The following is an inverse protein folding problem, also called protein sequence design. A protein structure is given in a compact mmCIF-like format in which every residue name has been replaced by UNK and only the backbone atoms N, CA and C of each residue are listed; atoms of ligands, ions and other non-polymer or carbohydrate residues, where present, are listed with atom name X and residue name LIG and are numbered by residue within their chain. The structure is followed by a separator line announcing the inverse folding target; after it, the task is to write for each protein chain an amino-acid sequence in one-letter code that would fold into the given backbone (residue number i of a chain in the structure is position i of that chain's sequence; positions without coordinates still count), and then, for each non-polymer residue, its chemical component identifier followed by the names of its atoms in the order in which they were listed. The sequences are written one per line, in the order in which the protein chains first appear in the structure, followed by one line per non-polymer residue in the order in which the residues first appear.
data_IF_808398272083
#
_entry.id   IF_808398272083
#
_cell.length_a   1.000
_cell.length_b   1.000
_cell.length_c   1.000
_cell.angle_alpha   90.00
_cell.angle_beta   90.00
_cell.angle_gamma   90.00
#
_symmetry.space_group_name_H-M   'P 1'
#
loop_
_entity.id
_entity.type
_entity.pdbx_description
1 polymer ?
#
# COMPACT_ATOMS: atom_id res chain seq x y z
N UNK A 1 -7.53 4.11 -25.66
CA UNK A 1 -6.13 4.63 -24.53
C UNK A 1 -6.11 3.31 -23.75
N UNK A 2 -5.03 2.65 -24.06
CA UNK A 2 -4.63 1.81 -23.00
C UNK A 2 -3.62 1.75 -21.75
N UNK A 3 -4.62 1.60 -20.58
CA UNK A 3 -4.09 1.71 -19.46
C UNK A 3 -3.18 0.33 -19.01
N UNK A 4 -1.98 1.00 -18.32
CA UNK A 4 -1.65 -0.04 -17.41
C UNK A 4 -1.43 0.33 -16.27
N UNK A 5 -1.58 -1.03 -15.55
CA UNK A 5 -1.43 -0.39 -13.67
C UNK A 5 -0.33 -1.15 -13.01
N UNK A 6 0.41 -0.01 -12.37
CA UNK A 6 1.66 -0.05 -12.15
C UNK A 6 1.31 0.11 -10.41
N UNK A 7 2.76 -1.10 -10.14
CA UNK A 7 3.01 -0.93 -8.86
C UNK A 7 4.21 -0.39 -8.52
N UNK A 8 4.14 0.74 -7.58
CA UNK A 8 5.56 1.29 -7.35
C UNK A 8 5.83 2.15 -5.93
N UNK A 9 6.89 1.48 -5.04
CA UNK A 9 7.04 1.78 -3.87
C UNK A 9 7.53 3.33 -4.07
N UNK A 10 7.16 4.18 -3.03
CA UNK A 10 6.80 5.57 -3.05
C UNK A 10 8.22 5.90 -1.91
N UNK A 11 8.62 7.06 -1.98
CA UNK A 11 9.73 7.23 -0.73
C UNK A 11 9.66 8.70 -1.21
N UNK A 12 10.15 9.87 0.06
CA UNK A 12 9.96 10.65 0.21
C UNK A 12 11.63 10.82 0.25
N UNK A 13 12.43 11.73 -0.63
CA UNK A 13 13.94 12.20 -0.16
C UNK A 13 14.25 13.20 1.14
N UNK A 14 13.40 13.60 1.69
CA UNK A 14 13.48 14.49 2.78
C UNK A 14 12.78 13.99 3.86
N UNK A 15 13.53 13.38 4.49
CA UNK A 15 13.27 12.71 5.98
C UNK A 15 12.50 13.24 6.74
N UNK A 16 13.16 14.62 7.28
CA UNK A 16 13.13 15.47 8.35
C UNK A 16 13.34 16.78 8.23
N UNK A 17 12.73 17.87 9.16
CA UNK A 17 12.96 19.50 9.35
C UNK A 17 14.32 19.81 9.72
N UNK A 18 15.51 18.48 10.09
CA UNK A 18 16.49 18.92 10.29
C UNK A 18 17.79 19.26 9.40
N UNK A 19 17.51 19.17 7.90
CA UNK A 19 18.24 19.88 7.26
C UNK A 19 18.41 21.60 6.91
N UNK A 20 18.30 21.63 8.11
CA UNK A 20 18.76 23.62 8.58
C UNK A 20 18.64 24.61 7.70
N UNK A 21 18.18 24.45 6.58
CA UNK A 21 18.04 25.74 5.33
C UNK A 21 16.76 25.59 4.71
N UNK A 22 15.50 24.96 4.75
CA UNK A 22 14.53 25.30 3.50
C UNK A 22 13.19 25.20 4.44
N UNK A 23 12.64 25.91 4.82
CA UNK A 23 10.52 26.27 4.29
C UNK A 23 10.13 25.90 5.38
N UNK A 24 8.64 25.88 5.03
CA UNK A 24 7.53 25.74 5.75
C UNK A 24 7.16 24.64 4.20
N UNK A 25 6.42 23.39 5.14
CA UNK A 25 6.43 22.50 4.14
C UNK A 25 5.06 22.90 2.82
N UNK A 26 5.36 22.81 1.58
CA UNK A 26 4.61 23.33 0.94
C UNK A 26 2.88 22.78 1.46
N UNK A 27 2.20 23.43 0.55
CA UNK A 27 0.71 23.28 1.14
C UNK A 27 0.28 22.23 0.29
N UNK A 28 0.97 21.63 -0.98
CA UNK A 28 0.50 20.34 -1.47
C UNK A 28 0.56 19.05 -0.78
N UNK A 29 1.94 19.14 0.39
CA UNK A 29 2.06 18.05 0.86
C UNK A 29 1.38 17.43 2.26
N UNK A 30 0.11 16.66 1.87
CA UNK A 30 -0.94 16.49 2.74
C UNK A 30 -0.45 15.99 4.07
N UNK A 31 0.16 14.65 3.47
CA UNK A 31 0.42 13.82 4.47
C UNK A 31 1.38 14.52 5.73
N UNK A 32 2.41 15.30 4.72
CA UNK A 32 3.89 15.66 5.86
C UNK A 32 5.26 15.11 5.30
N UNK A 33 6.31 15.98 5.53
CA UNK A 33 7.77 15.00 5.11
C UNK A 33 7.99 13.27 5.45
N UNK A 34 8.61 12.40 4.77
CA UNK A 34 8.96 11.19 4.88
C UNK A 34 7.69 10.61 4.27
N UNK A 35 6.39 11.34 4.12
CA UNK A 35 5.30 10.48 3.71
C UNK A 35 4.67 10.87 2.56
N UNK A 36 5.20 9.97 1.51
CA UNK A 36 4.53 10.46 0.09
C UNK A 36 3.10 9.91 -0.26
N UNK A 37 2.46 10.23 -1.37
CA UNK A 37 1.23 10.38 -1.90
C UNK A 37 0.91 11.07 -3.43
N UNK A 38 -0.65 10.64 -3.69
CA UNK A 38 -0.47 10.80 -5.33
C UNK A 38 -0.31 12.68 -5.22
N UNK A 39 -0.78 13.44 -4.27
CA UNK A 39 -0.46 14.56 -4.10
C UNK A 39 0.95 15.16 -4.63
N UNK A 40 2.08 14.47 -4.38
CA UNK A 40 3.21 14.72 -4.62
C UNK A 40 3.41 14.78 -6.35
N UNK A 41 2.84 13.64 -7.28
CA UNK A 41 2.65 13.53 -8.02
C UNK A 41 2.04 15.00 -9.19
N UNK A 42 0.61 14.90 -8.35
CA UNK A 42 0.02 15.98 -9.35
C UNK A 42 0.52 17.65 -9.27
N UNK A 43 1.65 17.65 -8.29
CA UNK A 43 2.55 18.78 -8.09
C UNK A 43 3.49 19.20 -8.37
N UNK A 44 4.50 17.69 -8.64
CA UNK A 44 5.56 17.06 -8.90
C UNK A 44 6.79 17.43 -8.39
N UNK A 45 6.54 17.05 -6.91
CA UNK A 45 7.48 16.93 -6.00
C UNK A 45 8.72 16.76 -6.37
N UNK A 46 9.49 18.12 -5.90
CA UNK A 46 11.30 17.49 -6.67
C UNK A 46 11.88 16.75 -5.72
N UNK A 47 10.98 16.20 -4.54
CA UNK A 47 11.52 15.05 -3.60
C UNK A 47 10.74 14.03 -3.48
N UNK A 48 10.06 13.82 -4.38
CA UNK A 48 9.64 12.34 -4.62
C UNK A 48 10.31 11.20 -5.66
N UNK A 49 10.33 10.10 -4.84
CA UNK A 49 10.95 8.84 -5.75
C UNK A 49 10.35 7.83 -5.69
N UNK A 50 10.65 6.82 -6.76
CA UNK A 50 9.79 5.24 -7.03
C UNK A 50 11.16 4.62 -7.15
N UNK A 51 10.72 3.01 -6.28
CA UNK A 51 11.36 2.13 -6.69
C UNK A 51 10.46 0.91 -7.49
N UNK A 52 11.12 -0.20 -7.30
CA UNK A 52 9.92 -1.36 -8.57
C UNK A 52 9.58 -1.89 -6.88
N UNK A 53 8.34 -2.42 -7.57
CA UNK A 53 7.28 -3.52 -6.29
C UNK A 53 7.22 -4.57 -6.61
N UNK A 54 8.44 -5.27 -6.35
CA UNK A 54 8.70 -6.92 -7.38
C UNK A 54 7.94 -8.08 -6.51
N UNK A 55 6.79 -8.64 -7.06
CA UNK A 55 6.22 -9.70 -6.42
C UNK A 55 5.31 -9.42 -5.16
N UNK A 56 5.13 -8.00 -5.01
CA UNK A 56 3.94 -7.27 -3.86
C UNK A 56 2.33 -7.41 -4.84
N UNK A 57 1.47 -7.88 -3.96
CA UNK A 57 0.20 -7.80 -3.81
C UNK A 57 -0.03 -6.64 -2.90
N UNK A 58 -1.01 -5.41 -3.63
CA UNK A 58 -1.59 -4.06 -3.00
C UNK A 58 -3.24 -4.48 -3.43
N UNK A 59 -3.87 -4.00 -2.36
CA UNK A 59 -4.92 -3.38 -2.90
C UNK A 59 -5.21 -1.84 -2.46
N UNK A 60 -5.88 -0.77 -2.78
CA UNK A 60 -6.15 0.44 -3.13
C UNK A 60 -7.13 1.38 -2.65
N UNK A 61 -7.09 2.39 -1.79
CA UNK A 61 -8.33 3.19 -1.53
C UNK A 61 -8.81 3.72 -2.81
N UNK A 62 -9.91 4.57 -2.70
CA UNK A 62 -10.62 4.86 -3.81
C UNK A 62 -9.35 6.19 -4.76
N UNK A 63 -8.47 6.60 -4.26
CA UNK A 63 -7.45 7.69 -4.82
C UNK A 63 -6.51 6.54 -5.04
N UNK A 64 -6.14 5.13 -5.06
CA UNK A 64 -4.87 4.13 -5.49
C UNK A 64 -3.74 4.74 -4.67
N UNK A 65 -3.97 5.09 -2.78
CA UNK A 65 -3.42 4.91 -1.78
C UNK A 65 -3.27 3.56 -1.04
N UNK A 66 -2.28 3.66 -0.52
CA UNK A 66 -2.00 1.93 0.55
C UNK A 66 -1.75 2.74 1.93
N UNK A 67 -2.69 2.93 2.82
CA UNK A 67 -2.27 4.03 3.86
C UNK A 67 -1.44 3.62 4.94
N UNK A 68 -1.25 2.50 5.14
CA UNK A 68 -0.11 1.81 5.82
C UNK A 68 0.11 0.27 5.46
N UNK A 69 1.18 -0.28 6.23
CA UNK A 69 1.44 -1.88 5.97
C UNK A 69 0.47 -2.99 6.44
N UNK A 70 -0.61 -2.47 7.54
CA UNK A 70 -1.75 -3.15 7.87
C UNK A 70 -2.88 -2.44 6.54
N UNK A 71 -2.45 -2.16 5.74
CA UNK A 71 -3.52 -1.79 4.71
C UNK A 71 -3.68 -2.95 3.71
N UNK A 72 -2.49 -3.62 3.20
CA UNK A 72 -1.91 -4.51 2.55
C UNK A 72 -3.01 -5.48 2.40
N UNK A 73 -4.29 -5.42 2.86
CA UNK A 73 -5.46 -6.28 3.04
C UNK A 73 -6.50 -6.28 3.09
N UNK A 74 -7.32 -6.04 1.57
CA UNK A 74 -8.72 -5.35 1.67
C UNK A 74 -10.13 -6.36 1.79
N UNK A 75 -11.06 -6.09 2.14
CA UNK A 75 -12.21 -6.14 2.51
C UNK A 75 -12.89 -5.50 1.14
N UNK A 76 -13.55 -6.15 0.49
CA UNK A 76 -14.53 -6.31 -0.85
C UNK A 76 -16.11 -6.17 -0.34
N UNK A 77 -16.43 -5.24 -0.78
CA UNK A 77 -18.69 -5.81 -0.95
C UNK A 77 -18.90 -5.63 0.50
N UNK A 78 -20.05 -6.20 0.70
CA UNK A 78 -20.63 -7.09 2.08
C UNK A 78 -19.98 -7.54 2.84
N UNK A 79 -18.59 -7.35 3.13
CA UNK A 79 -17.61 -8.04 3.98
C UNK A 79 -17.76 -6.95 5.02
N UNK A 80 -18.14 -5.88 5.04
CA UNK A 80 -18.64 -5.29 6.15
C UNK A 80 -20.12 -4.52 6.88
N UNK A 81 -20.26 -4.88 8.17
CA UNK A 81 -21.69 -4.83 8.26
C UNK A 81 -21.75 -3.44 8.50
N UNK A 82 -23.21 -3.08 8.12
CA UNK A 82 -23.65 -1.63 8.49
C UNK A 82 -23.78 -1.47 9.88
N UNK A 83 -23.36 -2.12 10.74
CA UNK A 83 -23.36 -1.94 12.14
C UNK A 83 -21.95 -1.67 12.83
N UNK A 84 -20.70 -2.13 11.63
CA UNK A 84 -19.71 -2.36 12.65
C UNK A 84 -18.71 -1.29 13.27
N UNK A 85 -18.31 -1.36 14.22
CA UNK A 85 -17.48 -0.20 15.22
C UNK A 85 -15.64 -0.65 14.91
N UNK A 86 -15.13 0.43 14.94
CA UNK A 86 -13.51 0.15 14.34
C UNK A 86 -12.81 -1.23 14.82
N UNK A 87 -13.18 -1.61 16.30
CA UNK A 87 -12.95 -2.64 16.86
C UNK A 87 -13.30 -4.12 15.60
N UNK A 88 -14.78 -4.02 15.46
CA UNK A 88 -15.30 -5.26 14.63
C UNK A 88 -14.40 -4.73 13.37
N UNK A 89 -14.35 -3.96 12.86
CA UNK A 89 -13.81 -3.62 11.42
C UNK A 89 -12.32 -4.10 11.73
N UNK A 90 -11.36 -4.02 12.62
CA UNK A 90 -10.02 -4.23 12.83
C UNK A 90 -10.03 -6.15 12.90
N UNK A 91 -10.89 -6.05 13.84
CA UNK A 91 -11.12 -7.99 13.92
C UNK A 91 -11.21 -8.51 12.56
N UNK A 92 -12.26 -8.27 11.60
CA UNK A 92 -12.34 -8.50 10.25
C UNK A 92 -11.51 -8.55 9.49
N UNK A 93 -10.57 -7.31 9.33
CA UNK A 93 -9.32 -7.20 8.47
C UNK A 93 -8.50 -8.32 9.08
N UNK A 94 -7.90 -8.54 10.26
CA UNK A 94 -7.14 -9.71 10.31
C UNK A 94 -7.49 -11.39 10.16
N UNK A 95 -9.29 -11.63 10.14
CA UNK A 95 -9.89 -12.78 9.80
C UNK A 95 -9.19 -12.40 8.57
N UNK A 96 -9.71 -11.90 7.16
CA UNK A 96 -9.42 -11.82 6.30
C UNK A 96 -7.86 -11.56 5.87
N UNK A 97 -6.81 -11.67 6.79
CA UNK A 97 -5.75 -11.54 6.68
C UNK A 97 -4.77 -12.89 6.45
N UNK A 98 -5.16 -13.61 7.84
CA UNK A 98 -5.22 -15.02 8.20
C UNK A 98 -5.61 -15.67 6.53
N UNK A 99 -6.76 -15.16 6.44
CA UNK A 99 -7.28 -16.37 5.11
C UNK A 99 -6.32 -16.06 3.63
N UNK A 100 -6.17 -15.12 3.56
CA UNK A 100 -4.79 -14.45 2.59
C UNK A 100 -4.20 -15.28 2.75
N UNK A 101 -3.14 -14.85 3.70
CA UNK A 101 -1.72 -15.66 4.19
C UNK A 101 -1.93 -17.24 3.98
N UNK A 102 -2.79 -17.68 3.97
CA UNK A 102 -3.27 -19.21 3.54
C UNK A 102 -3.06 -19.63 2.43
N UNK A 103 -4.05 -18.95 1.76
CA UNK A 103 -4.60 -19.04 0.05
C UNK A 103 -3.03 -18.61 -1.09
N UNK A 104 -2.60 -18.10 -0.06
CA UNK A 104 -0.66 -17.47 -0.98
C UNK A 104 -0.03 -18.32 -1.08
N UNK A 105 0.30 -19.47 0.76
CA UNK A 105 0.78 -20.52 1.14
C UNK A 105 0.56 -21.72 -0.12
N UNK A 106 -0.97 -22.13 0.42
CA UNK A 106 -1.37 -23.12 -0.51
C UNK A 106 -0.91 -23.17 -2.15
N UNK A 107 -1.02 -21.76 -3.01
CA UNK A 107 -0.82 -21.43 -4.08
C UNK A 107 0.78 -21.81 -4.35
N UNK A 108 1.43 -21.26 -3.56
CA UNK A 108 3.49 -21.33 -3.19
C UNK A 108 3.51 -22.94 -3.32
N UNK A 109 2.85 -23.71 -1.91
CA UNK A 109 2.74 -25.39 -2.53
C UNK A 109 2.46 -25.72 -3.38
N UNK A 110 1.35 -25.27 -4.30
CA UNK A 110 1.31 -26.37 -5.57
C UNK A 110 1.80 -25.54 -6.67
N UNK A 111 2.70 -24.61 -6.87
CA UNK A 111 3.43 -23.93 -7.65
C UNK A 111 4.95 -25.22 -7.76
N UNK A 112 5.42 -25.35 -6.64
CA UNK A 112 6.55 -25.79 -6.40
C UNK A 112 6.05 -27.53 -6.66
N UNK A 113 4.70 -28.01 -6.33
CA UNK A 113 4.73 -29.51 -6.59
C UNK A 113 4.54 -29.68 -8.36
N UNK A 114 4.00 -28.57 -9.22
CA UNK A 114 4.03 -28.72 -10.04
C UNK A 114 5.15 -28.49 -11.06
N UNK A 115 6.26 -27.87 -10.85
CA UNK A 115 7.26 -27.35 -11.25
C UNK A 115 8.22 -28.21 -10.93
N UNK A 116 8.05 -29.07 -9.98
CA UNK A 116 9.57 -29.81 -9.48
C UNK A 116 10.50 -29.32 -9.19
N UNK A 117 10.36 -27.44 -8.88
CA UNK A 117 11.76 -27.56 -8.25
C UNK A 117 11.67 -27.49 -6.71
N UNK A 118 12.80 -27.67 -6.15
CA UNK A 118 13.25 -28.33 -4.76
C UNK A 118 12.85 -27.30 -4.12
N UNK A 119 12.02 -26.73 -2.99
CA UNK A 119 11.64 -25.86 -2.04
C UNK A 119 12.95 -25.71 -1.39
#
# INVERSE_FOLDING_TARGET
MTIKHILLELYCSQSSIEDEEIGEKPAYCKNGFGDPGYHCFENNCKHIGFTYAPHEIAYSAELGEVPDADSWIGFGGEMVPNDADEAKISHLKKMWEDVCREKIHEAYDEYFKKTGIEK
#
